data_IF_994312080476
#
_entry.id   IF_994312080476
#
_cell.length_a   1.000
_cell.length_b   1.000
_cell.length_c   1.000
_cell.angle_alpha   90.00
_cell.angle_beta   90.00
_cell.angle_gamma   90.00
#
_symmetry.space_group_name_H-M   'P 1'
#
loop_
_entity.id
_entity.type
_entity.pdbx_description
1 polymer ?
#
# COMPACT_ATOMS: atom_id res chain seq x y z
N UNK A 1 -3.03 7.19 -36.51
CA UNK A 1 -1.78 7.20 -36.30
C UNK A 1 -1.31 7.20 -35.02
N UNK A 2 -0.96 8.66 -34.23
CA UNK A 2 -0.55 9.20 -33.44
C UNK A 2 -0.68 8.06 -31.94
N UNK A 3 -1.78 7.60 -31.70
CA UNK A 3 -2.21 6.95 -30.60
C UNK A 3 -1.36 5.41 -30.93
N UNK A 4 -1.09 4.83 -31.92
CA UNK A 4 0.02 3.65 -32.48
C UNK A 4 1.01 4.10 -32.25
N UNK A 5 2.09 5.22 -32.28
CA UNK A 5 3.19 5.76 -32.13
C UNK A 5 2.75 6.14 -30.49
N UNK A 6 2.25 6.85 -29.88
CA UNK A 6 2.13 6.48 -28.32
C UNK A 6 2.34 5.31 -27.66
N UNK A 7 1.48 4.49 -28.20
CA UNK A 7 1.45 3.20 -27.95
C UNK A 7 2.81 2.20 -27.94
N UNK A 8 3.38 2.41 -28.86
CA UNK A 8 4.87 1.98 -29.14
C UNK A 8 6.03 2.49 -28.51
N UNK A 9 5.90 3.95 -29.00
CA UNK A 9 7.22 4.30 -27.33
C UNK A 9 6.63 4.06 -25.99
N UNK A 10 5.77 3.67 -25.57
CA UNK A 10 5.02 3.79 -24.75
C UNK A 10 5.59 2.25 -23.59
N UNK A 11 5.49 1.16 -25.20
CA UNK A 11 6.03 -0.33 -24.67
C UNK A 11 7.25 -0.50 -24.93
N UNK A 12 7.61 0.76 -25.25
CA UNK A 12 9.48 -0.04 -25.34
C UNK A 12 9.86 1.19 -24.37
N UNK A 13 9.42 2.15 -23.53
CA UNK A 13 9.69 2.75 -22.53
C UNK A 13 9.39 2.12 -21.44
N UNK A 14 8.54 1.48 -20.79
CA UNK A 14 8.10 0.79 -19.92
C UNK A 14 8.91 -0.67 -19.80
N UNK A 15 9.35 -1.31 -20.88
CA UNK A 15 9.84 -2.49 -20.81
C UNK A 15 11.46 -1.98 -20.50
N UNK A 16 12.61 -0.90 -21.04
CA UNK A 16 13.43 -0.56 -20.42
C UNK A 16 13.60 -0.31 -19.68
N UNK A 17 12.59 0.62 -18.68
CA UNK A 17 11.99 1.01 -17.26
C UNK A 17 11.87 -0.09 -16.41
N UNK A 18 10.81 -1.30 -16.54
CA UNK A 18 11.48 -2.50 -15.79
C UNK A 18 12.68 -3.48 -15.84
N UNK A 19 13.09 -3.40 -17.22
CA UNK A 19 14.41 -4.16 -17.20
C UNK A 19 15.62 -3.17 -16.48
N UNK A 20 15.78 -1.86 -16.46
CA UNK A 20 16.70 -1.60 -16.18
C UNK A 20 16.78 -0.96 -15.13
N UNK A 21 15.30 -0.87 -14.14
CA UNK A 21 15.48 -0.95 -12.67
C UNK A 21 15.67 -2.62 -11.98
N UNK A 22 14.89 -3.25 -12.87
CA UNK A 22 14.97 -4.97 -12.65
C UNK A 22 16.51 -5.57 -12.42
N UNK A 23 17.60 -4.97 -13.55
CA UNK A 23 18.59 -5.23 -13.47
C UNK A 23 19.19 -4.99 -11.97
N UNK A 24 19.33 -2.84 -12.13
CA UNK A 24 19.86 -2.73 -11.29
C UNK A 24 19.37 -3.29 -9.56
N UNK A 25 18.02 -3.49 -9.47
CA UNK A 25 17.45 -3.98 -7.99
C UNK A 25 18.14 -5.48 -7.81
N UNK A 26 18.85 -6.45 -9.08
CA UNK A 26 19.51 -7.67 -8.45
C UNK A 26 20.79 -7.40 -8.28
N UNK A 27 21.57 -6.80 -9.13
CA UNK A 27 22.86 -6.26 -9.07
C UNK A 27 23.24 -5.98 -7.36
N UNK A 28 22.42 -4.54 -7.11
CA UNK A 28 22.61 -4.68 -5.77
C UNK A 28 21.73 -5.24 -4.86
N UNK A 29 21.10 -6.51 -4.77
CA UNK A 29 20.25 -7.44 -3.62
C UNK A 29 21.98 -8.18 -3.74
N UNK A 30 22.52 -8.95 -5.29
CA UNK A 30 23.40 -9.62 -5.27
C UNK A 30 24.41 -9.13 -4.26
N UNK A 31 24.88 -7.81 -4.41
CA UNK A 31 25.95 -7.27 -3.51
C UNK A 31 25.86 -7.21 -2.16
N UNK A 32 24.41 -6.41 -1.91
CA UNK A 32 24.04 -6.88 -0.15
C UNK A 32 24.62 -8.07 -0.03
N UNK A 33 23.73 -9.21 -0.54
CA UNK A 33 24.21 -10.50 0.18
C UNK A 33 25.21 -10.69 0.20
N UNK A 34 26.22 -10.90 -0.84
CA UNK A 34 27.12 -10.97 -0.78
C UNK A 34 28.33 -9.95 0.55
N UNK A 35 27.99 -8.81 0.71
CA UNK A 35 28.43 -7.79 1.64
C UNK A 35 27.77 -8.21 3.44
N UNK A 36 26.96 -8.59 3.20
CA UNK A 36 26.35 -9.18 4.50
C UNK A 36 26.74 -10.56 4.99
N UNK A 37 26.79 -11.41 4.07
CA UNK A 37 27.35 -12.70 4.43
C UNK A 37 29.22 -12.40 4.44
N UNK A 38 30.15 -11.20 4.24
CA UNK A 38 31.11 -11.34 4.65
C UNK A 38 31.34 -10.86 5.86
N UNK A 39 30.20 -9.70 5.94
CA UNK A 39 30.26 -9.52 7.60
C UNK A 39 29.62 -10.03 8.53
N UNK A 40 28.78 -10.99 8.75
CA UNK A 40 28.88 -12.27 9.10
C UNK A 40 29.78 -12.89 9.90
N UNK A 41 30.79 -13.18 8.68
CA UNK A 41 31.64 -13.85 8.77
C UNK A 41 33.19 -14.32 9.49
N UNK A 42 33.00 -12.27 9.80
CA UNK A 42 33.98 -11.11 10.42
C UNK A 42 33.35 -11.25 11.69
N UNK A 43 32.29 -11.48 12.36
CA UNK A 43 32.23 -11.32 13.32
C UNK A 43 32.43 -12.29 14.33
N UNK A 44 32.85 -11.71 15.36
CA UNK A 44 33.36 -12.36 17.02
C UNK A 44 32.09 -13.77 17.56
N UNK A 45 32.67 -14.87 18.14
CA UNK A 45 32.08 -15.47 18.52
C UNK A 45 30.84 -15.15 19.72
N UNK A 46 31.34 -14.27 20.47
CA UNK A 46 29.84 -13.56 21.10
C UNK A 46 28.90 -12.88 20.85
N UNK A 47 29.06 -12.25 19.55
CA UNK A 47 27.86 -12.06 18.33
C UNK A 47 26.66 -13.36 18.22
N UNK A 48 27.50 -14.69 18.06
CA UNK A 48 27.12 -15.76 17.96
C UNK A 48 26.05 -16.26 19.65
N UNK A 49 26.54 -16.15 19.95
CA UNK A 49 26.84 -16.82 21.48
C UNK A 49 25.11 -16.22 21.99
N UNK A 50 24.47 -14.86 20.75
CA UNK A 50 23.02 -14.43 21.09
C UNK A 50 21.83 -14.86 21.07
N UNK A 51 21.12 -15.75 21.33
CA UNK A 51 19.77 -16.51 20.70
C UNK A 51 19.46 -15.78 19.14
N UNK A 52 19.17 -15.04 19.35
CA UNK A 52 18.75 -13.73 17.89
C UNK A 52 19.60 -13.77 16.88
N UNK A 53 21.04 -14.30 16.71
CA UNK A 53 22.16 -14.56 16.15
C UNK A 53 22.29 -15.83 15.07
N UNK A 54 21.23 -16.76 16.09
CA UNK A 54 21.47 -17.99 15.55
C UNK A 54 21.90 -18.69 14.28
N UNK A 55 22.51 -19.39 14.21
CA UNK A 55 22.92 -19.53 12.21
C UNK A 55 21.70 -19.70 11.64
N UNK A 56 20.67 -20.01 11.94
CA UNK A 56 19.47 -20.37 11.31
C UNK A 56 18.52 -18.89 11.51
N UNK A 57 18.78 -17.79 12.33
CA UNK A 57 17.93 -16.63 12.12
C UNK A 57 18.64 -15.80 10.87
N UNK A 58 20.47 -16.10 11.30
CA UNK A 58 20.62 -14.99 10.39
C UNK A 58 20.72 -15.59 8.48
N UNK A 59 21.02 -16.86 8.36
CA UNK A 59 20.54 -17.50 7.50
C UNK A 59 19.08 -16.95 6.98
N UNK A 60 18.12 -16.85 7.55
CA UNK A 60 17.00 -16.71 7.16
C UNK A 60 16.71 -15.03 7.02
N UNK A 61 17.01 -14.86 7.90
CA UNK A 61 17.35 -12.93 7.11
C UNK A 61 18.00 -12.15 6.61
N UNK A 62 19.28 -13.05 6.11
CA UNK A 62 19.86 -13.04 4.97
C UNK A 62 19.08 -13.16 3.50
N UNK A 63 18.20 -14.54 3.55
CA UNK A 63 17.54 -14.65 2.17
C UNK A 63 16.35 -13.76 2.01
N UNK A 64 15.56 -13.53 3.16
CA UNK A 64 14.65 -12.94 3.47
C UNK A 64 14.54 -11.17 2.74
N UNK A 65 15.63 -11.21 4.26
CA UNK A 65 15.67 -8.68 4.21
C UNK A 65 16.27 -8.48 2.99
N UNK A 66 17.03 -9.52 2.47
CA UNK A 66 17.56 -9.16 1.02
C UNK A 66 16.68 -8.89 -0.44
N UNK A 67 15.98 -10.08 -0.12
CA UNK A 67 14.86 -10.24 -1.09
C UNK A 67 13.56 -8.97 -0.56
N UNK A 68 13.28 -8.69 0.43
CA UNK A 68 12.17 -7.20 0.61
C UNK A 68 13.23 -5.94 0.17
N UNK A 69 14.34 -6.06 0.17
CA UNK A 69 14.73 -4.99 -0.52
C UNK A 69 15.13 -5.23 -1.82
N UNK A 70 15.18 -5.85 -3.16
CA UNK A 70 14.85 -6.43 -4.02
C UNK A 70 13.38 -5.59 -4.34
N UNK A 71 12.32 -6.23 -4.01
CA UNK A 71 11.17 -5.37 -3.72
C UNK A 71 11.26 -4.15 -3.61
N UNK A 72 11.71 -3.18 -2.38
CA UNK A 72 12.14 -1.70 -2.26
C UNK A 72 12.75 -1.05 -3.60
N UNK A 73 13.68 -1.85 -4.09
CA UNK A 73 14.87 -1.13 -4.30
C UNK A 73 14.29 -0.97 -6.19
N UNK A 74 14.13 -2.35 -6.37
CA UNK A 74 13.81 -2.71 -8.16
C UNK A 74 12.81 -1.76 -8.59
N UNK A 75 11.54 -2.55 -8.81
CA UNK A 75 10.04 -2.20 -9.16
C UNK A 75 9.45 -1.21 -8.45
N UNK A 76 9.53 -1.16 -7.15
CA UNK A 76 8.71 0.11 -6.26
C UNK A 76 9.58 1.02 -6.14
N UNK A 77 10.81 1.54 -7.04
CA UNK A 77 11.35 2.87 -6.97
C UNK A 77 11.35 3.20 -8.52
N UNK A 78 10.84 2.38 -9.47
CA UNK A 78 10.45 2.49 -11.12
C UNK A 78 9.27 3.71 -11.12
N UNK A 79 8.03 3.11 -9.93
CA UNK A 79 6.73 3.14 -9.91
C UNK A 79 6.69 4.57 -9.04
N UNK A 80 7.68 4.96 -7.92
CA UNK A 80 8.02 6.30 -7.45
C UNK A 80 8.21 7.11 -8.53
N UNK A 81 9.45 6.94 -8.99
CA UNK A 81 9.81 8.14 -10.34
C UNK A 81 8.91 8.34 -11.34
N UNK A 82 8.72 7.03 -12.04
CA UNK A 82 7.13 7.37 -12.92
C UNK A 82 5.97 8.45 -12.18
N UNK A 83 5.32 8.21 -10.59
CA UNK A 83 4.41 9.05 -10.21
C UNK A 83 4.64 10.33 -10.54
N UNK A 84 6.20 10.72 -9.66
CA UNK A 84 6.52 12.14 -9.67
C UNK A 84 6.41 12.52 -10.96
N UNK A 85 7.29 12.17 -11.69
CA UNK A 85 7.60 12.36 -13.19
C UNK A 85 5.63 12.58 -13.93
N UNK A 86 5.01 11.58 -13.69
CA UNK A 86 3.75 12.10 -14.32
C UNK A 86 2.99 12.95 -13.69
N UNK A 87 3.12 13.53 -12.23
CA UNK A 87 2.63 14.21 -11.35
C UNK A 87 3.03 15.32 -12.06
N UNK A 88 4.30 15.82 -12.07
CA UNK A 88 5.15 16.88 -12.63
C UNK A 88 4.69 17.34 -13.93
N UNK A 89 4.89 16.56 -14.54
CA UNK A 89 4.19 16.40 -16.13
C UNK A 89 2.88 17.06 -16.13
N UNK A 90 1.85 16.38 -15.97
CA UNK A 90 0.59 17.01 -15.71
C UNK A 90 0.35 18.59 -14.60
N UNK A 91 1.52 18.33 -14.19
CA UNK A 91 0.83 20.22 -13.45
C UNK A 91 1.78 20.86 -14.32
N UNK A 92 2.74 20.81 -15.35
CA UNK A 92 2.50 21.87 -16.56
C UNK A 92 2.60 21.97 -17.41
N UNK A 93 1.60 20.75 -17.69
CA UNK A 93 0.80 21.10 -18.99
C UNK A 93 -0.58 21.40 -18.28
N UNK A 94 -0.83 21.36 -17.04
CA UNK A 94 -2.21 22.30 -16.53
C UNK A 94 -2.03 23.59 -16.26
N UNK A 95 -1.10 24.28 -15.98
CA UNK A 95 -0.62 25.03 -15.72
C UNK A 95 -0.01 26.00 -17.31
N UNK A 96 -0.37 25.53 -18.59
CA UNK A 96 0.65 25.68 -19.84
C UNK A 96 -0.70 26.06 -20.33
N UNK A 97 -1.78 25.21 -20.21
CA UNK A 97 -3.57 25.35 -21.04
C UNK A 97 -3.86 26.61 -20.36
N UNK A 98 -3.61 26.48 -19.17
CA UNK A 98 -5.23 27.22 -18.43
C UNK A 98 -4.67 27.90 -16.91
N UNK A 99 -4.11 28.04 -16.63
CA UNK A 99 -3.68 28.66 -15.06
C UNK A 99 -4.79 28.84 -14.24
N UNK A 100 -5.64 29.36 -14.94
CA UNK A 100 -6.74 29.55 -13.71
C UNK A 100 -7.58 28.50 -14.02
N UNK A 101 -7.59 27.58 -14.46
CA UNK A 101 -8.36 26.47 -14.35
C UNK A 101 -7.49 24.93 -13.59
N UNK A 102 -6.35 25.06 -13.79
CA UNK A 102 -5.62 24.82 -13.16
C UNK A 102 -5.47 24.95 -11.76
N UNK A 103 -5.39 26.21 -10.77
CA UNK A 103 -5.49 26.91 -9.40
C UNK A 103 -6.72 26.53 -9.05
N UNK A 104 -8.02 26.55 -9.98
CA UNK A 104 -9.29 25.47 -9.29
C UNK A 104 -9.21 24.38 -8.56
N UNK A 105 -8.52 23.57 -9.36
CA UNK A 105 -8.09 22.33 -9.51
C UNK A 105 -7.00 21.69 -8.30
N UNK A 106 -6.39 22.90 -8.29
CA UNK A 106 -4.99 22.44 -7.37
C UNK A 106 -5.99 22.31 -6.03
N UNK A 107 -6.87 23.90 -5.84
CA UNK A 107 -7.26 24.08 -4.83
C UNK A 107 -8.17 22.98 -4.23
N UNK A 108 -8.97 22.19 -5.22
CA UNK A 108 -9.36 20.89 -4.72
C UNK A 108 -8.74 19.39 -4.31
N UNK A 109 -7.19 19.81 -4.12
CA UNK A 109 -6.27 18.95 -4.05
C UNK A 109 -5.91 18.41 -2.00
N UNK A 110 -5.86 19.41 -1.82
CA UNK A 110 -5.74 19.35 -0.03
C UNK A 110 -7.15 18.70 0.52
N UNK A 111 -8.25 19.13 -0.59
CA UNK A 111 -9.58 18.41 -0.04
C UNK A 111 -9.83 16.73 0.22
N UNK A 112 -9.03 16.54 -1.30
CA UNK A 112 -8.55 14.95 -1.77
C UNK A 112 -8.09 14.43 -0.96
N UNK A 113 -6.88 14.70 -0.27
CA UNK A 113 -5.64 14.53 0.74
C UNK A 113 -6.48 14.01 1.98
N UNK A 114 -7.36 14.98 2.37
CA UNK A 114 -7.56 15.50 3.64
C UNK A 114 -8.84 14.09 3.71
N UNK A 115 -9.24 14.17 2.51
CA UNK A 115 -10.41 12.43 2.44
C UNK A 115 -10.07 11.34 2.46
N UNK A 116 -8.83 11.16 1.16
CA UNK A 116 -8.34 9.84 1.45
C UNK A 116 -7.25 9.61 2.47
N UNK A 117 -6.79 10.49 3.20
CA UNK A 117 -5.95 10.35 4.60
C UNK A 117 -6.86 9.51 6.07
N UNK A 118 -7.86 10.31 6.26
CA UNK A 118 -9.09 10.22 6.87
C UNK A 118 -9.61 8.54 6.47
N UNK A 119 -9.99 8.24 5.29
CA UNK A 119 -10.51 6.97 5.08
C UNK A 119 -8.76 5.88 5.08
N UNK A 120 -7.97 6.20 5.02
CA UNK A 120 -6.48 5.45 5.06
C UNK A 120 -6.18 5.11 6.56
N UNK A 121 -6.39 6.31 7.57
CA UNK A 121 -6.45 6.38 9.22
C UNK A 121 -7.37 5.22 9.43
N UNK A 122 -8.66 5.23 9.10
CA UNK A 122 -9.98 4.67 9.37
C UNK A 122 -9.19 2.88 9.23
N UNK A 123 -8.93 2.63 8.28
CA UNK A 123 -8.35 1.51 7.62
C UNK A 123 -7.77 0.39 8.55
N UNK A 124 -6.46 1.74 8.41
CA UNK A 124 -5.33 1.17 9.58
C UNK A 124 -5.90 0.81 11.04
N UNK A 125 -6.18 2.02 11.22
CA UNK A 125 -6.62 1.92 12.90
C UNK A 125 -7.87 0.79 13.52
N UNK A 126 -8.37 0.26 12.62
CA UNK A 126 -9.60 -0.64 12.90
C UNK A 126 -8.69 -2.18 12.57
N UNK A 127 -7.98 -2.27 11.04
CA UNK A 127 -7.21 -3.41 11.20
C UNK A 127 -6.06 -3.97 12.28
N UNK A 128 -5.31 -2.70 13.09
CA UNK A 128 -4.87 -3.72 14.51
C UNK A 128 -5.40 -3.35 14.94
N UNK A 129 -6.81 -3.35 16.11
CA UNK A 129 -8.14 -3.61 16.24
C UNK A 129 -8.43 -5.33 16.22
N UNK A 130 -8.96 -5.06 15.01
CA UNK A 130 -9.38 -6.96 14.27
C UNK A 130 -8.04 -7.78 14.62
N UNK A 131 -7.08 -7.43 14.40
CA UNK A 131 -5.67 -8.11 14.25
C UNK A 131 -5.63 -8.58 15.78
N UNK A 132 -5.41 -7.72 16.80
CA UNK A 132 -5.48 -7.95 18.45
C UNK A 132 -6.85 -9.08 18.94
N UNK A 133 -7.70 -8.80 18.79
CA UNK A 133 -8.55 -9.62 18.75
C UNK A 133 -8.83 -11.06 17.96
N UNK A 134 -8.25 -11.05 16.95
CA UNK A 134 -8.01 -12.20 16.44
C UNK A 134 -7.11 -13.62 16.97
N UNK A 135 -5.69 -12.27 17.30
CA UNK A 135 -4.62 -13.11 18.28
C UNK A 135 -5.18 -13.70 19.32
N UNK A 136 -5.93 -13.14 20.33
CA UNK A 136 -6.39 -13.88 21.29
C UNK A 136 -7.01 -15.25 20.92
N UNK A 137 -8.48 -14.76 20.14
CA UNK A 137 -8.94 -15.96 19.70
C UNK A 137 -7.74 -17.57 19.26
N UNK A 138 -6.51 -16.72 18.66
CA UNK A 138 -5.57 -17.49 17.87
C UNK A 138 -4.66 -18.19 18.78
N UNK A 139 -4.31 -17.82 19.86
CA UNK A 139 -3.50 -18.32 20.84
C UNK A 139 -4.44 -19.21 21.54
N UNK A 140 -6.04 -19.44 21.92
CA UNK A 140 -6.74 -20.23 22.92
C UNK A 140 -6.91 -21.17 21.90
N UNK A 141 -7.04 -21.33 20.48
CA UNK A 141 -7.10 -22.44 19.41
C UNK A 141 -5.12 -22.91 19.55
N UNK A 142 -4.64 -21.69 19.33
CA UNK A 142 -3.42 -22.26 19.17
C UNK A 142 -2.50 -23.93 20.65
N UNK A 143 -3.16 -23.23 22.05
CA UNK A 143 -2.94 -24.06 22.97
C UNK A 143 -3.85 -25.02 22.95
N UNK A 144 -4.85 -24.86 22.24
CA UNK A 144 -5.81 -26.53 22.01
C UNK A 144 -4.84 -27.61 21.30
N UNK A 145 -4.53 -26.99 20.35
CA UNK A 145 -3.87 -28.12 19.15
C UNK A 145 -2.16 -28.50 19.84
N UNK A 146 -1.68 -27.51 20.36
CA UNK A 146 -0.74 -27.79 20.87
C UNK A 146 -0.72 -28.86 22.25
N UNK A 147 -1.78 -29.07 22.69
CA UNK A 147 -2.10 -29.73 23.87
C UNK A 147 -2.77 -30.68 23.55
N UNK A 148 -3.60 -31.11 22.47
CA UNK A 148 -4.51 -31.94 22.06
C UNK A 148 -4.74 -32.97 22.83
N UNK A 149 -3.79 -33.63 23.14
CA UNK A 149 -3.76 -35.18 23.65
C UNK A 149 -4.18 -34.81 25.58
N UNK A 150 -3.41 -33.95 25.84
CA UNK A 150 -4.38 -33.51 27.70
C UNK A 150 -5.44 -32.79 27.31
N UNK A 151 -6.49 -32.30 26.32
CA UNK A 151 -7.65 -32.03 26.28
C UNK A 151 -8.38 -32.81 26.02
N UNK A 152 -7.93 -33.92 24.84
CA UNK A 152 -9.16 -35.15 24.68
C UNK A 152 -8.91 -36.51 26.13
N UNK A 153 -7.65 -36.13 26.61
CA UNK A 153 -7.88 -36.94 27.90
C UNK A 153 -8.77 -36.27 28.99
N UNK A 154 -9.08 -35.05 29.23
CA UNK A 154 -9.94 -34.35 30.12
C UNK A 154 -11.57 -34.37 28.76
N UNK A 155 -11.62 -35.02 28.31
CA UNK A 155 -12.91 -34.86 27.76
C UNK A 155 -13.42 -33.32 27.06
N UNK A 156 -12.54 -31.97 27.45
CA UNK A 156 -12.86 -30.55 27.37
C UNK A 156 -12.94 -30.08 26.31
N UNK A 157 -13.56 -30.85 25.11
CA UNK A 157 -13.20 -30.67 23.61
C UNK A 157 -14.36 -29.34 23.53
N UNK A 158 -15.74 -29.62 23.82
CA UNK A 158 -17.03 -28.88 24.00
C UNK A 158 -16.65 -27.48 24.64
N UNK A 159 -15.68 -27.08 25.47
CA UNK A 159 -15.39 -25.93 26.37
C UNK A 159 -14.77 -24.72 25.56
N UNK A 160 -13.70 -25.61 25.59
CA UNK A 160 -12.79 -25.04 24.34
C UNK A 160 -12.93 -24.66 23.16
N UNK A 161 -14.36 -25.57 22.44
CA UNK A 161 -14.83 -24.87 21.18
C UNK A 161 -15.99 -23.77 21.70
N UNK A 162 -16.31 -23.92 22.99
CA UNK A 162 -17.83 -23.13 22.93
C UNK A 162 -16.96 -21.25 23.66
N UNK A 163 -15.48 -21.30 24.39
CA UNK A 163 -14.56 -20.33 24.73
C UNK A 163 -14.41 -19.94 23.36
N UNK A 164 -13.83 -20.67 22.20
CA UNK A 164 -13.37 -20.03 21.14
C UNK A 164 -14.31 -18.90 19.93
N UNK A 165 -15.27 -19.90 20.35
CA UNK A 165 -16.64 -19.06 19.04
C UNK A 165 -17.27 -18.04 20.09
N UNK A 166 -17.22 -17.68 21.56
CA UNK A 166 -17.94 -16.57 22.17
C UNK A 166 -16.30 -15.67 21.86
N UNK A 167 -15.06 -15.80 21.79
CA UNK A 167 -14.13 -15.02 21.28
C UNK A 167 -13.90 -14.31 20.30
N UNK A 168 -14.57 -15.01 19.40
CA UNK A 168 -14.85 -14.92 17.89
C UNK A 168 -16.59 -14.21 17.14
N UNK A 169 -17.57 -14.30 18.55
CA UNK A 169 -18.25 -13.65 18.45
C UNK A 169 -18.41 -11.76 18.57
N UNK A 170 -17.23 -11.70 19.19
CA UNK A 170 -17.22 -10.08 19.77
C UNK A 170 -16.53 -9.51 18.58
N UNK A 171 -15.45 -9.98 17.59
CA UNK A 171 -14.78 -9.37 16.24
C UNK A 171 -15.60 -9.84 15.19
N UNK A 172 -16.79 -10.65 15.63
CA UNK A 172 -17.69 -10.79 14.47
C UNK A 172 -18.99 -9.51 14.14
N UNK A 173 -19.42 -9.29 15.95
CA UNK A 173 -19.96 -8.07 15.94
C UNK A 173 -19.54 -6.35 15.33
N UNK A 174 -18.30 -6.40 16.27
CA UNK A 174 -17.15 -5.26 15.71
C UNK A 174 -17.17 -5.06 14.48
N UNK A 175 -17.01 -6.03 13.50
CA UNK A 175 -16.07 -6.24 12.13
C UNK A 175 -17.46 -5.72 11.58
N UNK A 176 -18.92 -6.50 11.42
CA UNK A 176 -20.14 -5.87 11.02
C UNK A 176 -20.45 -4.39 11.82
N UNK A 177 -20.21 -3.12 12.52
CA UNK A 177 -20.11 -2.11 12.75
C UNK A 177 -19.63 -1.28 11.92
N UNK A 178 -17.98 -1.86 11.78
CA UNK A 178 -16.81 -1.11 11.34
C UNK A 178 -17.29 -1.29 9.90
N UNK A 179 -17.64 -2.35 9.27
CA UNK A 179 -17.99 -2.20 7.77
C UNK A 179 -18.90 -1.30 7.64
N UNK A 180 -20.01 -1.32 8.44
CA UNK A 180 -21.30 0.23 7.69
C UNK A 180 -20.24 1.30 7.74
N UNK A 181 -19.70 1.87 9.05
CA UNK A 181 -18.44 3.21 9.60
C UNK A 181 -17.70 3.27 7.97
N UNK A 182 -17.17 2.28 7.18
CA UNK A 182 -16.12 1.73 6.85
C UNK A 182 -17.02 2.38 5.41
N UNK A 183 -18.17 1.55 5.31
CA UNK A 183 -18.83 2.29 4.01
C UNK A 183 -19.33 2.94 4.06
N UNK A 184 -19.99 3.82 4.75
CA UNK A 184 -20.01 5.80 5.16
C UNK A 184 -19.03 5.98 4.45
N UNK A 185 -18.12 5.79 5.05
CA UNK A 185 -16.61 7.12 5.18
C UNK A 185 -16.35 6.92 3.33
N UNK A 186 -16.12 5.98 3.53
CA UNK A 186 -15.64 5.54 1.96
C UNK A 186 -16.71 6.28 0.89
N UNK A 187 -17.94 5.89 0.96
CA UNK A 187 -19.30 6.55 0.20
C UNK A 187 -18.24 8.04 -0.07
N UNK A 188 -18.54 8.69 1.13
CA UNK A 188 -18.30 9.92 1.64
C UNK A 188 -16.60 10.58 0.53
N UNK A 189 -16.19 9.56 0.92
CA UNK A 189 -14.78 10.21 0.20
C UNK A 189 -14.46 9.83 -1.29
N UNK A 190 -15.21 9.10 -1.85
CA UNK A 190 -16.15 8.80 -3.03
C UNK A 190 -16.69 10.43 -3.63
N UNK A 191 -17.76 10.26 -3.14
CA UNK A 191 -18.34 11.38 -3.53
C UNK A 191 -18.04 13.07 -3.19
N UNK A 192 -16.96 13.66 -2.84
CA UNK A 192 -16.17 14.45 -2.43
C UNK A 192 -15.47 14.55 -3.72
N UNK A 193 -14.75 13.26 -4.60
CA UNK A 193 -13.99 13.08 -5.33
C UNK A 193 -15.31 13.55 -6.72
N UNK A 194 -16.44 13.33 -6.61
CA UNK A 194 -17.18 13.34 -7.81
C UNK A 194 -17.89 15.29 -7.75
N UNK A 195 -18.11 15.35 -6.75
CA UNK A 195 -18.00 16.71 -6.43
C UNK A 195 -17.24 17.55 -6.88
N UNK A 196 -15.86 17.52 -6.32
CA UNK A 196 -14.89 18.56 -6.98
C UNK A 196 -14.71 17.96 -8.12
N UNK A 197 -15.11 17.33 -9.06
CA UNK A 197 -15.11 16.60 -10.52
C UNK A 197 -16.20 18.07 -11.22
N UNK A 198 -17.12 17.75 -10.90
CA UNK A 198 -18.56 18.15 -11.09
C UNK A 198 -18.13 19.92 -10.54
N UNK A 199 -17.75 20.74 -9.66
CA UNK A 199 -16.98 21.89 -9.66
C UNK A 199 -15.98 22.18 -10.34
N UNK A 200 -15.32 21.54 -10.93
CA UNK A 200 -14.34 21.73 -11.99
C UNK A 200 -14.89 21.65 -13.63
N UNK A 201 -15.53 20.82 -13.59
CA UNK A 201 -16.14 20.82 -14.65
C UNK A 201 -17.40 22.02 -15.10
N UNK A 202 -18.17 22.25 -14.30
CA UNK A 202 -18.65 23.71 -14.31
C UNK A 202 -17.94 25.01 -14.01
N UNK A 203 -17.00 25.15 -13.58
CA UNK A 203 -15.87 26.33 -13.70
C UNK A 203 -15.08 26.44 -15.15
N UNK A 204 -14.92 24.97 -15.75
CA UNK A 204 -14.68 24.90 -16.84
C UNK A 204 -15.42 25.78 -17.92
N UNK A 205 -16.25 25.23 -18.09
CA UNK A 205 -17.76 25.51 -18.65
C UNK A 205 -18.19 27.37 -18.56
N UNK A 206 -17.65 27.95 -17.47
CA UNK A 206 -18.40 28.89 -17.14
C UNK A 206 -16.51 29.79 -17.85
N UNK A 207 -15.34 29.60 -17.49
CA UNK A 207 -14.52 29.57 -18.26
C UNK A 207 -14.40 30.13 -19.80
N UNK A 208 -14.71 28.84 -20.38
CA UNK A 208 -15.22 28.48 -21.79
C UNK A 208 -16.22 29.55 -22.36
N UNK A 209 -17.13 29.76 -21.89
CA UNK A 209 -18.01 31.09 -22.29
C UNK A 209 -18.12 31.99 -22.04
N UNK A 210 -17.05 32.95 -21.18
CA UNK A 210 -16.60 34.17 -20.71
C UNK A 210 -15.07 34.35 -21.25
N UNK A 211 -14.42 33.53 -20.90
CA UNK A 211 -12.85 34.24 -21.47
C UNK A 211 -12.03 33.54 -22.54
N UNK A 212 -12.93 32.81 -23.59
CA UNK A 212 -12.26 32.35 -24.68
C UNK A 212 -11.46 31.48 -24.65
N UNK A 213 -11.52 30.67 -23.68
CA UNK A 213 -10.74 29.68 -23.94
C UNK A 213 -11.37 28.23 -24.53
N UNK A 214 -10.94 27.73 -25.51
CA UNK A 214 -11.15 26.75 -26.55
C UNK A 214 -11.59 25.55 -26.02
N UNK A 215 -13.05 24.91 -26.27
CA UNK A 215 -13.56 23.76 -25.43
C UNK A 215 -12.37 22.76 -25.55
N UNK A 216 -11.89 22.76 -26.77
CA UNK A 216 -10.35 21.52 -26.96
C UNK A 216 -9.66 21.56 -25.79
N UNK A 217 -9.37 22.76 -24.92
CA UNK A 217 -7.98 23.02 -23.92
C UNK A 217 -8.94 22.55 -22.65
N UNK A 218 -10.15 22.52 -22.20
CA UNK A 218 -10.88 22.07 -21.05
C UNK A 218 -10.69 20.29 -20.79
N UNK A 219 -10.34 19.54 -21.95
CA UNK A 219 -10.87 17.98 -21.96
C UNK A 219 -9.25 17.33 -22.60
N UNK A 220 -7.98 18.80 -22.85
CA UNK A 220 -6.98 17.97 -23.13
C UNK A 220 -6.08 17.86 -21.96
#
# INVERSE_FOLDING_TARGET
MMFVVMGATSFFSNLLQNVAFGYSGENLTARLRQQTFQNILRQDVEYFDNPKHSTGALATRLATDASMIKNATGIRLAVIVQSITSMVAGLVIAFYFGWKLALAILGGVPIMMLAGSLNMRLMKGNQQRDSKMLEEAGKTASECVENIRTVQSLTREPFFYQQYSAQLEKPYRENLKQAHIYGISYAFSQGVIFFLYAAAFRFGAWLVAHDGMGPDLVYR
#
